data_IF_661401283376
#
_entry.id   IF_661401283376
#
_cell.length_a   1.000
_cell.length_b   1.000
_cell.length_c   1.000
_cell.angle_alpha   90.00
_cell.angle_beta   90.00
_cell.angle_gamma   90.00
#
_symmetry.space_group_name_H-M   'P 1'
#
loop_
_entity.id
_entity.type
_entity.pdbx_description
1 polymer ?
#
# COMPACT_ATOMS: atom_id res chain seq x y z
N UNK A 1 -11.82 7.99 11.69
CA UNK A 1 -10.92 6.72 12.09
C UNK A 1 -10.28 6.11 11.24
N UNK A 2 -8.77 6.41 10.87
CA UNK A 2 -8.04 5.64 10.03
C UNK A 2 -7.51 4.38 9.77
N UNK A 3 -8.37 3.76 9.09
CA UNK A 3 -8.27 2.42 8.68
C UNK A 3 -6.79 1.97 8.24
N UNK A 4 -6.31 1.07 8.36
CA UNK A 4 -4.72 0.54 7.55
C UNK A 4 -4.91 -0.96 6.87
N UNK A 5 -4.51 -0.71 5.98
CA UNK A 5 -4.84 -2.21 4.87
C UNK A 5 -2.71 -2.85 5.46
N UNK A 6 -2.74 -3.81 6.28
CA UNK A 6 -1.67 -4.47 5.98
C UNK A 6 -1.39 -5.41 4.86
N UNK A 7 -0.05 -5.74 5.00
CA UNK A 7 0.33 -6.45 3.03
C UNK A 7 -0.72 -7.00 3.09
N UNK A 8 -0.74 -8.21 3.61
CA UNK A 8 -1.59 -9.38 3.58
C UNK A 8 -2.84 -9.18 3.08
N UNK A 9 -3.24 -7.87 3.25
CA UNK A 9 -4.81 -7.32 3.46
C UNK A 9 -4.58 -6.58 1.52
N UNK A 10 -3.50 -6.27 1.69
CA UNK A 10 -3.01 -5.07 0.44
C UNK A 10 -3.17 -6.41 -0.88
N UNK A 11 -1.92 -7.65 -0.31
CA UNK A 11 -2.27 -8.52 -1.17
C UNK A 11 -3.29 -8.99 -1.68
N UNK A 12 -4.34 -9.64 -1.04
CA UNK A 12 -5.82 -9.81 -1.12
C UNK A 12 -6.27 -9.01 -2.19
N UNK A 13 -6.39 -7.79 -1.94
CA UNK A 13 -6.99 -6.54 -2.50
C UNK A 13 -6.54 -6.17 -4.30
N UNK A 14 -5.09 -6.35 -3.83
CA UNK A 14 -4.78 -5.96 -6.01
C UNK A 14 -4.43 -7.31 -6.31
N UNK A 15 -4.52 -8.59 -5.58
CA UNK A 15 -3.90 -10.16 -6.14
C UNK A 15 -2.52 -10.25 -6.91
N UNK A 16 -1.69 -9.49 -6.19
CA UNK A 16 -0.64 -9.67 -6.33
C UNK A 16 0.06 -9.89 -5.44
N UNK A 17 1.87 -10.68 -5.45
CA UNK A 17 2.18 -11.11 -4.25
C UNK A 17 3.18 -10.15 -3.77
N UNK A 18 3.23 -10.06 -2.59
CA UNK A 18 4.31 -9.40 -2.03
C UNK A 18 5.29 -8.85 -2.55
N UNK A 19 6.51 -9.42 -3.40
CA UNK A 19 7.50 -8.87 -4.52
C UNK A 19 6.87 -8.23 -5.39
N UNK A 20 5.65 -8.48 -5.82
CA UNK A 20 5.26 -7.31 -6.80
C UNK A 20 5.06 -6.50 -6.45
N UNK A 21 4.40 -6.13 -5.32
CA UNK A 21 3.96 -4.99 -4.41
C UNK A 21 5.28 -4.37 -4.16
N UNK A 22 6.22 -4.91 -3.23
CA UNK A 22 7.82 -4.30 -3.33
C UNK A 22 8.29 -3.94 -4.35
N UNK A 23 8.16 -4.26 -5.65
CA UNK A 23 8.78 -3.74 -6.92
C UNK A 23 7.82 -2.54 -7.32
N UNK A 24 6.74 -2.52 -7.19
CA UNK A 24 6.13 -1.25 -7.61
C UNK A 24 5.94 -0.05 -6.52
N UNK A 25 5.88 -0.06 -5.42
CA UNK A 25 6.14 0.81 -4.95
C UNK A 25 7.84 0.97 -4.27
N UNK A 26 8.63 0.55 -4.11
CA UNK A 26 10.09 0.69 -4.21
C UNK A 26 10.77 0.76 -5.36
N UNK A 27 10.67 0.32 -6.90
CA UNK A 27 11.15 0.50 -7.54
C UNK A 27 10.11 1.61 -8.90
N UNK A 28 9.42 1.14 -9.07
CA UNK A 28 8.22 1.87 -10.00
C UNK A 28 7.34 3.33 -9.59
N UNK A 29 7.61 3.69 -8.13
CA UNK A 29 6.42 4.57 -7.82
C UNK A 29 4.97 4.18 -8.34
N UNK A 30 4.77 3.03 -8.58
CA UNK A 30 3.43 3.15 -9.34
C UNK A 30 2.26 2.47 -8.75
N UNK A 31 3.01 2.05 -7.07
CA UNK A 31 1.88 1.44 -5.40
C UNK A 31 2.13 2.65 -4.77
N UNK A 32 1.26 3.07 -3.80
CA UNK A 32 2.05 3.97 -2.80
C UNK A 32 2.59 3.92 -1.96
N UNK A 33 3.26 4.37 -1.18
CA UNK A 33 4.10 3.88 -0.37
C UNK A 33 3.62 3.85 1.27
N UNK A 34 3.67 2.71 1.94
CA UNK A 34 3.50 2.74 2.94
C UNK A 34 3.76 3.32 4.14
N UNK A 35 2.61 3.61 4.95
CA UNK A 35 3.11 4.50 5.93
C UNK A 35 3.64 4.02 7.01
N UNK A 36 4.70 4.50 7.94
CA UNK A 36 5.53 4.34 8.88
C UNK A 36 5.06 5.48 10.17
N UNK A 37 4.85 4.48 11.43
CA UNK A 37 5.25 5.46 12.35
C UNK A 37 6.73 6.33 12.26
N UNK A 38 6.80 7.43 13.13
CA UNK A 38 8.11 8.26 12.92
C UNK A 38 9.09 7.27 13.89
N UNK A 39 8.74 6.19 14.44
CA UNK A 39 9.91 5.41 15.20
C UNK A 39 10.19 4.26 14.49
N UNK A 40 10.05 4.28 12.72
CA UNK A 40 10.22 3.15 11.62
C UNK A 40 9.06 1.90 11.71
N UNK A 41 7.94 1.95 12.19
CA UNK A 41 6.92 0.41 12.96
C UNK A 41 6.25 0.68 11.43
N UNK A 42 6.36 -0.28 10.57
CA UNK A 42 5.13 -0.09 9.22
C UNK A 42 3.98 -0.50 9.97
N UNK A 43 2.99 0.44 9.72
CA UNK A 43 1.79 0.67 9.89
C UNK A 43 0.76 -0.34 8.67
N UNK A 44 1.42 0.16 7.51
CA UNK A 44 0.40 -0.36 6.36
C UNK A 44 -0.12 0.85 5.22
N UNK A 45 -0.86 0.79 4.62
CA UNK A 45 -1.58 1.38 3.62
C UNK A 45 -3.05 2.16 4.29
N UNK A 46 -2.72 3.62 4.36
CA UNK A 46 -4.18 4.04 4.54
C UNK A 46 -5.37 3.88 3.61
N UNK A 47 -6.53 3.56 4.09
CA UNK A 47 -7.56 3.44 2.77
C UNK A 47 -7.39 4.58 1.63
N UNK A 48 -7.87 5.45 2.38
CA UNK A 48 -7.34 6.72 1.61
C UNK A 48 -6.66 6.70 0.69
N UNK A 49 -5.41 6.56 1.04
CA UNK A 49 -4.23 6.15 -0.24
C UNK A 49 -4.30 5.14 -0.81
N UNK A 50 -5.02 3.98 -0.55
CA UNK A 50 -5.51 2.78 -1.77
C UNK A 50 -6.66 3.25 -2.52
N UNK A 51 -7.44 4.05 -1.98
CA UNK A 51 -8.84 4.81 -2.65
C UNK A 51 -8.14 5.19 -3.98
N UNK A 52 -7.88 6.64 -3.63
CA UNK A 52 -6.60 7.77 -4.65
C UNK A 52 -6.22 6.69 -5.16
N UNK A 53 -5.28 5.66 -5.59
CA UNK A 53 -4.69 4.70 -6.01
C UNK A 53 -5.47 4.08 -6.77
N UNK A 54 -6.52 3.45 -6.70
CA UNK A 54 -7.34 2.61 -7.60
C UNK A 54 -8.02 3.76 -8.60
N UNK A 55 -8.47 4.65 -8.39
CA UNK A 55 -8.74 6.10 -8.90
C UNK A 55 -7.98 6.70 -9.67
N UNK A 56 -6.68 6.75 -9.47
CA UNK A 56 -5.93 6.91 -10.52
C UNK A 56 -5.29 6.23 -11.50
N UNK A 57 -5.47 5.37 -11.19
CA UNK A 57 -5.57 3.97 -12.16
C UNK A 57 -6.94 3.25 -13.02
N UNK A 58 -7.73 4.17 -13.14
CA UNK A 58 -9.38 3.76 -13.47
C UNK A 58 -9.95 4.84 -14.44
#
# INVERSE_FOLDING_TARGET
MIRYIKREEMQKLTGKSKTTLWRMYAKRNEFPKPDRTAGGTFLGWSEEVYEAWVREKK
#
